data_IF_576595853048
#
_entry.id   IF_576595853048
#
_cell.length_a   1.000
_cell.length_b   1.000
_cell.length_c   1.000
_cell.angle_alpha   90.00
_cell.angle_beta   90.00
_cell.angle_gamma   90.00
#
_symmetry.space_group_name_H-M   'P 1'
#
loop_
_entity.id
_entity.type
_entity.pdbx_description
1 polymer ?
#
# COMPACT_ATOMS: atom_id res chain seq x y z
N UNK A 1 31.69 14.22 -25.10
CA UNK A 1 31.02 13.87 -24.44
C UNK A 1 30.50 12.51 -24.01
N UNK A 2 30.15 11.93 -25.14
CA UNK A 2 28.89 10.82 -24.75
C UNK A 2 30.10 9.70 -24.26
N UNK A 3 31.49 9.62 -23.88
CA UNK A 3 31.94 8.47 -23.00
C UNK A 3 32.25 8.64 -21.79
N UNK A 4 31.64 9.72 -21.22
CA UNK A 4 31.45 9.47 -20.12
C UNK A 4 30.80 8.86 -18.82
N UNK A 5 29.73 8.41 -19.44
CA UNK A 5 28.33 7.76 -18.51
C UNK A 5 28.61 6.09 -18.51
N UNK A 6 28.27 5.53 -17.31
CA UNK A 6 29.09 4.01 -17.64
C UNK A 6 27.82 2.97 -18.03
N UNK A 7 28.11 2.25 -18.56
CA UNK A 7 27.29 1.25 -19.38
C UNK A 7 26.34 0.69 -18.71
N UNK A 8 25.04 0.36 -18.68
CA UNK A 8 23.97 -0.34 -18.03
C UNK A 8 24.83 -1.42 -17.03
N UNK A 9 25.83 -2.84 -17.81
CA UNK A 9 26.69 -3.21 -17.14
C UNK A 9 27.07 -2.65 -15.60
N UNK A 10 27.71 -2.21 -16.14
CA UNK A 10 28.75 -1.83 -14.87
C UNK A 10 28.12 -1.14 -13.77
N UNK A 11 27.19 -0.10 -13.51
CA UNK A 11 26.09 0.30 -13.31
C UNK A 11 24.98 -1.27 -12.56
N UNK A 12 24.91 -1.93 -12.89
CA UNK A 12 24.38 -2.85 -12.54
C UNK A 12 25.47 -3.96 -11.41
N UNK A 13 26.92 -3.81 -12.00
CA UNK A 13 27.73 -4.76 -11.39
C UNK A 13 27.73 -3.63 -10.36
N UNK A 14 27.94 -2.58 -9.86
CA UNK A 14 28.41 -1.48 -9.04
C UNK A 14 27.25 -1.72 -7.84
N UNK A 15 25.76 -1.31 -8.57
CA UNK A 15 25.03 -1.27 -7.62
C UNK A 15 24.57 -2.58 -6.66
N UNK A 16 25.18 -3.95 -7.15
CA UNK A 16 25.11 -4.99 -6.86
C UNK A 16 26.21 -4.71 -5.58
N UNK A 17 27.39 -4.91 -6.02
CA UNK A 17 28.35 -4.40 -5.25
C UNK A 17 28.69 -3.72 -3.63
N UNK A 18 28.16 -2.68 -3.88
CA UNK A 18 27.66 -1.70 -3.19
C UNK A 18 26.34 -1.99 -1.88
N UNK A 19 25.28 -3.18 -2.12
CA UNK A 19 24.37 -3.53 -1.73
C UNK A 19 25.05 -4.22 -0.96
N UNK A 20 26.18 -5.37 -0.94
CA UNK A 20 26.74 -6.37 -0.45
C UNK A 20 27.46 -5.94 0.43
N UNK A 21 28.09 -4.74 0.13
CA UNK A 21 28.93 -4.31 1.10
C UNK A 21 27.77 -3.49 2.30
N UNK A 22 26.83 -2.77 2.02
CA UNK A 22 25.92 -2.27 2.85
C UNK A 22 25.40 -3.73 3.45
N UNK A 23 25.07 -4.06 3.06
CA UNK A 23 24.12 -5.61 4.17
C UNK A 23 25.25 -6.19 5.03
N UNK A 24 26.78 -6.43 4.53
CA UNK A 24 27.50 -7.12 5.36
C UNK A 24 28.04 -6.02 6.56
N UNK A 25 27.64 -4.49 6.63
CA UNK A 25 27.94 -3.68 7.55
C UNK A 25 26.42 -4.21 8.77
N UNK A 26 25.19 -4.19 8.27
CA UNK A 26 23.99 -4.32 8.48
C UNK A 26 23.75 -5.45 9.26
N UNK A 27 24.25 -6.54 8.54
CA UNK A 27 23.67 -7.78 9.06
C UNK A 27 23.92 -8.21 10.50
N UNK A 28 24.75 -7.71 11.25
CA UNK A 28 25.64 -7.81 12.61
C UNK A 28 23.99 -6.75 13.38
N UNK A 29 23.75 -5.71 12.87
CA UNK A 29 22.58 -4.95 13.87
C UNK A 29 21.26 -5.37 13.81
N UNK A 30 21.06 -5.76 12.65
CA UNK A 30 19.99 -7.18 12.27
C UNK A 30 19.91 -8.05 12.72
N UNK A 31 20.52 -9.14 12.91
CA UNK A 31 21.11 -9.89 14.35
C UNK A 31 20.60 -9.64 15.20
N UNK A 32 21.31 -8.92 15.71
CA UNK A 32 21.29 -8.21 17.28
C UNK A 32 19.62 -7.63 17.76
N UNK A 33 18.68 -7.01 16.93
CA UNK A 33 17.74 -6.38 16.42
C UNK A 33 16.53 -8.18 16.82
N UNK A 34 17.07 -8.54 16.28
CA UNK A 34 16.24 -10.02 15.98
C UNK A 34 16.89 -11.24 17.35
N UNK A 35 17.85 -10.83 17.65
CA UNK A 35 18.21 -11.78 18.89
C UNK A 35 17.65 -10.94 20.43
N UNK A 36 17.90 -9.69 20.49
CA UNK A 36 16.90 -9.03 21.21
C UNK A 36 15.64 -8.98 22.01
N UNK A 37 14.74 -9.55 20.52
CA UNK A 37 13.75 -9.50 20.66
C UNK A 37 12.70 -8.22 20.18
N UNK A 38 13.89 -7.10 19.74
CA UNK A 38 13.11 -5.78 19.31
C UNK A 38 13.25 -6.05 18.10
N UNK A 39 12.96 -6.80 16.80
CA UNK A 39 12.82 -6.85 15.59
C UNK A 39 10.97 -6.98 15.13
N UNK A 40 11.16 -6.18 14.59
CA UNK A 40 9.43 -6.30 13.74
C UNK A 40 9.76 -6.28 11.93
N UNK A 41 8.94 -6.93 11.48
CA UNK A 41 8.61 -6.77 9.87
C UNK A 41 7.26 -7.01 9.04
N UNK A 42 7.04 -6.17 8.53
CA UNK A 42 5.93 -6.01 8.10
C UNK A 42 6.35 -6.81 6.30
N UNK A 43 5.20 -7.57 6.16
CA UNK A 43 5.44 -8.57 5.16
C UNK A 43 3.83 -8.19 4.23
N UNK A 44 4.33 -7.29 3.06
CA UNK A 44 3.33 -7.13 2.06
C UNK A 44 2.92 -7.89 0.70
N UNK A 45 2.20 -8.50 0.69
CA UNK A 45 1.65 -9.27 -0.68
C UNK A 45 0.87 -9.58 -1.45
N UNK A 46 0.83 -8.97 -2.48
CA UNK A 46 0.14 -8.55 -3.74
C UNK A 46 0.34 -9.25 -5.01
N UNK A 47 -0.69 -9.42 -5.78
CA UNK A 47 -1.10 -9.47 -7.27
C UNK A 47 -1.03 -8.67 -8.08
N UNK A 48 -0.07 -9.38 -9.09
CA UNK A 48 0.18 -8.67 -10.57
C UNK A 48 -0.58 -9.10 -11.38
N UNK A 49 -1.60 -8.77 -12.15
CA UNK A 49 -2.50 -9.52 -13.22
C UNK A 49 -1.71 -9.69 -14.25
N UNK A 50 -1.45 -8.18 -14.65
CA UNK A 50 -0.35 -7.81 -15.96
C UNK A 50 0.93 -9.03 -16.19
N UNK A 51 1.52 -9.03 -14.94
CA UNK A 51 2.90 -9.59 -15.25
C UNK A 51 2.59 -11.22 -14.54
N UNK A 52 1.36 -11.35 -14.55
CA UNK A 52 0.65 -12.82 -13.72
C UNK A 52 1.95 -13.36 -12.67
N UNK A 53 1.69 -12.69 -11.89
CA UNK A 53 3.24 -13.26 -10.13
C UNK A 53 2.53 -12.66 -8.99
N UNK A 54 2.88 -12.94 -7.89
CA UNK A 54 3.07 -12.81 -7.00
C UNK A 54 3.99 -12.31 -6.13
N UNK A 55 3.65 -11.17 -5.50
CA UNK A 55 5.31 -10.65 -4.81
C UNK A 55 4.81 -10.74 -3.62
N UNK A 56 5.96 -10.73 -2.86
CA UNK A 56 6.58 -10.73 -1.05
C UNK A 56 7.28 -9.72 -1.10
N UNK A 57 7.33 -8.44 -0.41
CA UNK A 57 7.79 -7.37 -0.39
C UNK A 57 7.87 -7.85 1.33
N UNK A 58 9.38 -7.45 2.11
CA UNK A 58 9.44 -7.29 3.27
C UNK A 58 10.36 -6.07 3.71
N UNK A 59 9.85 -5.27 4.78
CA UNK A 59 10.30 -4.13 5.29
C UNK A 59 10.66 -4.42 7.14
N UNK A 60 12.17 -4.63 7.28
CA UNK A 60 12.33 -5.21 8.87
C UNK A 60 12.43 -3.51 9.30
N UNK A 61 11.62 -3.78 11.08
CA UNK A 61 11.94 -2.49 11.63
C UNK A 61 12.34 -3.06 13.05
N UNK A 62 13.07 -2.15 13.43
CA UNK A 62 13.90 -2.14 14.74
C UNK A 62 13.66 -0.59 15.14
N UNK A 63 14.69 -0.15 16.48
CA UNK A 63 14.78 0.84 17.08
C UNK A 63 16.22 0.72 17.21
N UNK A 64 16.72 2.38 17.34
CA UNK A 64 18.61 2.78 17.37
C UNK A 64 18.39 4.01 18.02
N UNK A 65 18.53 4.13 19.07
CA UNK A 65 18.89 5.37 19.75
C UNK A 65 18.39 6.38 19.57
N UNK A 66 16.97 6.05 20.10
CA UNK A 66 15.47 6.37 19.84
C UNK A 66 15.07 6.67 19.13
N UNK A 67 15.71 6.32 17.66
CA UNK A 67 14.89 6.19 16.09
C UNK A 67 14.34 5.37 15.99
N UNK A 68 13.39 5.15 15.10
CA UNK A 68 12.91 3.85 14.27
C UNK A 68 14.04 3.91 13.09
N UNK A 69 13.55 3.15 12.66
CA UNK A 69 14.81 2.51 11.79
C UNK A 69 14.20 1.07 10.85
N UNK A 70 13.95 1.58 9.22
CA UNK A 70 13.13 0.68 8.42
C UNK A 70 14.05 0.54 7.38
N UNK A 71 13.99 -0.72 6.79
CA UNK A 71 14.78 -1.10 5.76
C UNK A 71 14.28 -2.13 4.78
N UNK A 72 14.03 -2.56 4.06
CA UNK A 72 13.63 -2.90 3.17
C UNK A 72 14.87 -4.31 2.47
N UNK A 73 14.28 -5.40 3.29
CA UNK A 73 15.32 -6.48 3.45
C UNK A 73 14.94 -7.05 1.98
N UNK A 74 14.20 -7.10 0.94
CA UNK A 74 13.42 -7.59 -0.40
C UNK A 74 12.07 -7.71 -0.55
N UNK A 75 12.49 -7.67 -2.26
CA UNK A 75 11.25 -8.24 -2.78
C UNK A 75 11.48 -8.91 -3.75
N UNK A 76 10.27 -10.57 -3.14
CA UNK A 76 10.53 -11.62 -4.00
C UNK A 76 9.46 -11.59 -5.04
N UNK A 77 9.48 -11.98 -6.34
CA UNK A 77 8.71 -12.13 -7.32
C UNK A 77 8.52 -14.06 -7.65
N UNK A 78 7.12 -14.42 -7.04
CA UNK A 78 6.80 -16.11 -7.21
C UNK A 78 5.46 -16.35 -8.32
N UNK A 79 5.58 -17.40 -8.77
CA UNK A 79 4.61 -17.50 -9.59
C UNK A 79 3.42 -17.74 -8.62
N UNK A 80 2.31 -17.51 -8.94
CA UNK A 80 0.58 -17.42 -8.98
C UNK A 80 0.72 -18.69 -8.49
N UNK A 81 0.72 -19.91 -8.62
CA UNK A 81 0.20 -21.16 -8.44
C UNK A 81 1.08 -22.10 -7.93
N UNK A 82 2.77 -21.01 -6.99
CA UNK A 82 3.41 -21.18 -5.79
C UNK A 82 3.39 -20.73 -4.80
N UNK A 83 1.90 -20.22 -4.56
CA UNK A 83 1.68 -19.27 -3.24
C UNK A 83 1.51 -19.95 -2.23
N UNK A 84 2.06 -21.11 -1.63
CA UNK A 84 1.18 -21.88 -0.75
C UNK A 84 2.23 -21.55 0.22
N UNK A 85 1.28 -21.71 1.67
CA UNK A 85 2.03 -21.08 2.92
C UNK A 85 3.53 -21.58 3.20
N UNK A 86 3.85 -22.81 2.91
CA UNK A 86 5.39 -23.60 2.74
C UNK A 86 6.53 -22.27 1.86
N UNK A 87 5.93 -22.44 0.78
CA UNK A 87 6.62 -21.40 -0.03
C UNK A 87 7.01 -20.30 0.47
N UNK A 88 5.79 -19.67 0.82
CA UNK A 88 5.60 -18.23 1.38
C UNK A 88 6.73 -18.24 2.77
N UNK A 89 6.09 -19.09 3.63
CA UNK A 89 7.83 -19.00 4.50
C UNK A 89 8.77 -19.31 4.49
N UNK A 90 9.37 -20.23 3.13
CA UNK A 90 10.54 -20.25 2.64
C UNK A 90 11.32 -19.15 2.46
N UNK A 91 10.85 -18.02 1.17
CA UNK A 91 10.77 -16.51 0.72
C UNK A 91 11.35 -16.12 1.91
N UNK A 92 10.71 -16.20 3.19
CA UNK A 92 10.54 -15.17 4.23
C UNK A 92 11.62 -15.22 5.05
N UNK A 93 12.05 -16.80 5.28
CA UNK A 93 13.20 -17.37 5.92
C UNK A 93 14.03 -17.11 4.90
N UNK A 94 14.58 -16.82 3.60
CA UNK A 94 15.51 -16.98 2.24
C UNK A 94 15.94 -15.37 2.48
N UNK A 95 15.26 -14.60 2.72
CA UNK A 95 15.26 -13.45 2.64
C UNK A 95 15.81 -12.78 4.20
N UNK A 96 15.42 -13.79 5.22
CA UNK A 96 16.44 -13.11 6.56
C UNK A 96 17.70 -13.79 6.67
N UNK A 97 18.21 -14.76 6.14
CA UNK A 97 19.25 -15.66 5.72
C UNK A 97 20.21 -14.69 4.86
N UNK A 98 19.71 -14.05 3.78
CA UNK A 98 21.05 -12.98 3.40
C UNK A 98 21.12 -11.78 4.10
N UNK A 99 20.88 -11.78 5.79
CA UNK A 99 21.57 -11.28 5.91
C UNK A 99 21.65 -11.52 7.74
N UNK A 100 22.18 -12.96 7.74
CA UNK A 100 22.30 -13.92 8.52
C UNK A 100 21.61 -13.96 10.08
N UNK A 101 20.48 -13.99 9.41
CA UNK A 101 19.54 -14.97 10.40
C UNK A 101 19.07 -15.80 10.15
N UNK A 102 19.17 -16.83 10.76
CA UNK A 102 18.74 -18.30 10.19
C UNK A 102 17.38 -18.25 11.46
N UNK A 103 17.25 -17.92 12.68
CA UNK A 103 16.02 -17.94 13.41
C UNK A 103 15.29 -16.64 13.13
N UNK A 104 14.06 -16.75 13.17
CA UNK A 104 12.75 -15.51 12.91
C UNK A 104 12.15 -15.97 13.69
N UNK A 105 11.77 -16.64 14.70
CA UNK A 105 10.49 -16.47 16.14
C UNK A 105 10.63 -15.73 16.94
N UNK A 106 11.81 -14.95 17.32
CA UNK A 106 11.76 -13.68 18.12
C UNK A 106 10.97 -12.01 16.74
N UNK A 107 10.94 -12.30 15.71
CA UNK A 107 10.36 -11.40 14.70
C UNK A 107 8.67 -11.24 14.97
N UNK A 108 8.66 -9.96 15.14
CA UNK A 108 7.29 -9.43 15.26
C UNK A 108 6.52 -9.44 13.78
N UNK A 109 5.76 -10.22 13.09
CA UNK A 109 5.48 -10.36 11.94
C UNK A 109 4.06 -9.09 11.69
N UNK A 110 4.19 -8.76 11.01
CA UNK A 110 3.04 -7.42 10.71
C UNK A 110 2.46 -7.76 8.99
N UNK A 111 1.28 -8.18 9.16
CA UNK A 111 0.74 -9.37 7.57
C UNK A 111 -1.03 -8.67 7.56
N UNK A 112 -1.38 -8.57 6.24
CA UNK A 112 -2.77 -8.51 5.98
C UNK A 112 -3.34 -9.79 6.60
N UNK A 113 -4.62 -10.58 5.99
CA UNK A 113 -5.65 -11.20 6.77
C UNK A 113 -5.69 -12.83 5.59
N UNK A 114 -4.85 -12.53 4.58
CA UNK A 114 -4.10 -13.62 3.57
C UNK A 114 -3.74 -15.11 4.31
N UNK A 115 -4.84 -16.33 3.87
CA UNK A 115 -4.58 -17.42 4.38
C UNK A 115 -3.48 -18.11 4.50
N UNK A 116 -2.57 -17.86 3.48
CA UNK A 116 -1.45 -18.63 3.05
C UNK A 116 -0.42 -17.71 3.93
N UNK A 117 -0.62 -16.68 4.29
CA UNK A 117 0.41 -15.68 5.07
C UNK A 117 0.21 -15.72 6.39
N UNK A 118 -0.99 -16.03 6.97
CA UNK A 118 -1.68 -16.47 8.32
C UNK A 118 -1.17 -17.96 8.35
N UNK A 119 -1.16 -19.05 7.39
CA UNK A 119 -0.73 -20.27 8.12
C UNK A 119 0.83 -20.35 7.65
N UNK A 120 1.89 -19.38 7.01
CA UNK A 120 3.36 -19.50 6.81
C UNK A 120 3.70 -19.23 8.04
N UNK A 121 2.84 -18.04 9.20
CA UNK A 121 3.59 -17.50 9.95
C UNK A 121 2.89 -17.84 11.36
N UNK A 122 2.35 -19.07 11.87
CA UNK A 122 1.31 -19.56 12.22
C UNK A 122 2.26 -20.17 13.49
N UNK A 123 3.51 -20.22 13.47
CA UNK A 123 4.79 -20.08 14.72
C UNK A 123 5.21 -18.88 15.09
N UNK A 124 5.13 -17.99 14.46
CA UNK A 124 5.65 -16.46 15.06
C UNK A 124 4.68 -15.84 15.55
N UNK A 125 5.07 -14.28 16.19
CA UNK A 125 4.17 -13.46 16.32
C UNK A 125 3.37 -12.48 15.42
N UNK A 126 2.50 -12.40 15.27
CA UNK A 126 2.04 -12.05 14.26
C UNK A 126 0.64 -11.05 14.58
N UNK A 127 0.62 -9.65 13.83
CA UNK A 127 -0.07 -8.72 14.25
C UNK A 127 -0.89 -8.28 13.22
N UNK A 128 -1.99 -8.45 12.92
CA UNK A 128 -2.87 -7.77 11.43
C UNK A 128 -2.74 -6.61 11.12
N UNK A 129 -2.54 -5.97 9.75
CA UNK A 129 -2.27 -4.60 9.08
C UNK A 129 -3.67 -3.67 9.31
N UNK A 130 -3.65 -2.89 10.45
CA UNK A 130 -4.63 -2.37 11.35
C UNK A 130 -4.73 -1.15 9.70
N UNK A 131 -4.24 -0.49 8.36
CA UNK A 131 -4.57 -0.45 7.69
C UNK A 131 -5.55 -1.34 6.90
N UNK A 132 -5.09 -2.84 6.23
CA UNK A 132 -5.59 -3.66 6.05
C UNK A 132 -7.27 -3.77 6.56
N UNK A 133 -7.09 -3.72 7.73
CA UNK A 133 -8.49 -3.83 8.25
C UNK A 133 -9.51 -2.53 8.57
N UNK A 134 -9.15 -1.44 8.68
CA UNK A 134 -10.00 -0.14 8.27
C UNK A 134 -10.19 -0.24 6.80
N UNK A 135 -9.63 -0.42 5.72
CA UNK A 135 -9.41 -0.46 4.50
C UNK A 135 -10.72 -1.95 4.21
N UNK A 136 -10.93 -2.69 4.65
CA UNK A 136 -11.92 -4.06 4.74
C UNK A 136 -13.38 -3.14 5.20
N UNK A 137 -13.27 -2.41 6.51
CA UNK A 137 -14.31 -1.78 7.18
C UNK A 137 -15.41 -0.79 6.08
N UNK A 138 -14.14 -0.20 5.27
CA UNK A 138 -14.86 0.93 4.54
C UNK A 138 -15.08 0.26 3.19
N UNK A 139 -14.42 -0.84 2.97
CA UNK A 139 -14.89 -1.38 1.68
C UNK A 139 -16.39 -2.13 1.84
N UNK A 140 -16.83 -2.50 3.06
CA UNK A 140 -17.64 -3.09 3.23
C UNK A 140 -18.77 -1.84 3.76
N UNK A 141 -18.69 -1.21 4.25
CA UNK A 141 -19.38 0.17 4.05
C UNK A 141 -20.22 0.72 2.84
N UNK A 142 -19.23 0.76 2.32
CA UNK A 142 -19.73 1.27 0.91
C UNK A 142 -20.16 0.09 0.37
N UNK A 143 -20.41 -1.25 0.28
CA UNK A 143 -21.14 -2.09 -0.19
C UNK A 143 -22.12 -2.43 0.82
N UNK A 144 -22.63 -1.99 1.90
CA UNK A 144 -24.20 -1.61 2.82
C UNK A 144 -24.83 -0.82 2.64
N UNK A 145 -23.95 0.34 2.31
CA UNK A 145 -24.73 1.52 1.90
C UNK A 145 -25.00 1.83 0.63
N UNK A 146 -26.80 2.20 0.22
CA UNK A 146 -26.85 2.34 -0.96
C UNK A 146 -26.70 3.22 -1.55
N UNK A 147 -27.10 4.25 -0.77
CA UNK A 147 -26.61 5.80 -1.34
C UNK A 147 -25.42 6.06 -1.71
N UNK A 148 -24.10 5.38 -0.87
CA UNK A 148 -23.02 5.37 -0.86
C UNK A 148 -22.13 4.76 -2.42
N UNK A 149 -23.40 3.48 -2.68
CA UNK A 149 -22.63 2.89 -4.21
C UNK A 149 -23.43 3.78 -5.03
N UNK A 150 -24.50 4.55 -5.19
CA UNK A 150 -25.44 5.27 -5.78
C UNK A 150 -23.94 6.50 -6.67
N UNK A 151 -23.91 6.93 -5.45
CA UNK A 151 -22.45 8.33 -5.33
C UNK A 151 -21.13 7.87 -6.19
N UNK A 152 -20.69 6.94 -5.72
CA UNK A 152 -19.34 6.04 -6.51
C UNK A 152 -19.79 5.77 -7.69
N UNK A 153 -20.79 5.06 -8.22
CA UNK A 153 -21.08 4.47 -9.44
C UNK A 153 -21.20 5.91 -10.15
N UNK A 154 -21.71 7.20 -9.63
CA UNK A 154 -22.26 8.63 -10.77
C UNK A 154 -20.48 8.81 -10.87
N UNK A 155 -19.89 9.18 -9.48
CA UNK A 155 -18.49 9.41 -9.86
C UNK A 155 -17.65 8.78 -11.04
N UNK A 156 -17.97 7.30 -10.71
CA UNK A 156 -16.98 6.27 -11.63
C UNK A 156 -17.53 6.61 -13.78
N UNK A 157 -18.68 7.13 -13.52
CA UNK A 157 -19.46 7.42 -15.03
C UNK A 157 -18.78 8.45 -15.58
N UNK A 158 -19.08 9.54 -14.14
CA UNK A 158 -18.22 10.83 -14.75
C UNK A 158 -16.66 10.66 -15.72
N UNK A 159 -15.94 9.95 -14.46
CA UNK A 159 -14.66 9.94 -14.50
C UNK A 159 -14.40 9.44 -16.19
N UNK A 160 -15.43 8.12 -16.21
CA UNK A 160 -14.88 7.52 -17.53
C UNK A 160 -15.48 8.44 -18.81
N UNK A 161 -16.44 9.17 -18.82
CA UNK A 161 -16.86 10.37 -19.87
C UNK A 161 -15.97 11.09 -20.23
N UNK A 162 -15.33 11.84 -18.63
CA UNK A 162 -14.43 12.52 -19.04
C UNK A 162 -12.81 12.01 -19.80
N UNK A 163 -12.74 10.66 -19.80
CA UNK A 163 -11.83 10.53 -19.98
C UNK A 163 -11.96 9.51 -21.83
N UNK A 164 -13.04 8.94 -22.04
CA UNK A 164 -13.39 8.98 -23.14
C UNK A 164 -13.36 9.75 -24.40
N UNK A 165 -13.56 10.80 -24.27
CA UNK A 165 -14.31 12.35 -24.28
C UNK A 165 -12.84 13.27 -24.52
N UNK A 166 -11.96 12.42 -24.57
CA UNK A 166 -10.67 13.31 -24.38
C UNK A 166 -10.44 14.94 -23.39
N UNK A 167 -11.75 14.90 -22.27
CA UNK A 167 -12.18 15.72 -22.17
C UNK A 167 -10.61 16.23 -20.72
N UNK A 168 -10.12 15.43 -20.45
CA UNK A 168 -8.96 15.67 -18.75
C UNK A 168 -8.09 16.81 -19.04
N UNK A 169 -8.55 17.42 -20.30
CA UNK A 169 -7.01 18.53 -20.65
C UNK A 169 -8.52 19.98 -20.18
N UNK A 170 -9.16 19.36 -20.53
CA UNK A 170 -10.06 21.42 -20.71
C UNK A 170 -10.80 21.23 -18.93
N UNK A 171 -10.09 20.63 -17.74
CA UNK A 171 -10.22 20.56 -16.21
C UNK A 171 -8.95 21.13 -16.18
N UNK A 172 -8.60 21.64 -14.65
CA UNK A 172 -7.88 22.48 -13.99
C UNK A 172 -7.22 21.52 -13.34
N UNK A 173 -7.37 20.25 -13.08
CA UNK A 173 -6.73 19.14 -12.71
C UNK A 173 -7.15 18.20 -13.01
N UNK A 174 -6.81 16.79 -13.25
CA UNK A 174 -7.02 15.51 -14.37
C UNK A 174 -8.28 14.84 -12.76
N UNK A 175 -8.76 14.37 -13.29
CA UNK A 175 -10.40 13.19 -12.43
C UNK A 175 -9.42 12.17 -12.38
N UNK A 176 -8.84 11.27 -11.31
CA UNK A 176 -9.22 10.50 -10.79
C UNK A 176 -9.82 9.26 -11.09
N UNK A 177 -9.67 8.08 -11.39
CA UNK A 177 -9.60 6.70 -11.48
C UNK A 177 -9.82 6.45 -10.22
N UNK A 178 -10.94 5.26 -9.61
CA UNK A 178 -11.02 4.43 -8.61
C UNK A 178 -10.18 3.44 -9.22
N UNK A 179 -9.36 2.39 -7.93
CA UNK A 179 -8.75 1.43 -8.22
C UNK A 179 -9.28 0.67 -7.05
N UNK A 180 -9.67 -0.51 -7.40
CA UNK A 180 -10.30 -1.13 -6.79
C UNK A 180 -9.64 -2.05 -5.44
N UNK A 181 -8.20 -2.11 -5.95
CA UNK A 181 -7.21 -2.13 -4.89
C UNK A 181 -6.33 -1.50 -3.60
N UNK A 182 -6.73 -0.29 -3.95
CA UNK A 182 -6.65 0.58 -3.36
C UNK A 182 -7.81 1.51 -2.82
N UNK A 183 -7.94 1.68 -1.13
CA UNK A 183 -9.04 1.87 -0.53
C UNK A 183 -9.69 3.22 -0.88
N UNK A 184 -7.86 4.07 -1.14
CA UNK A 184 -8.02 5.59 -0.76
C UNK A 184 -8.30 5.90 -2.19
N UNK A 185 -8.53 5.21 -3.30
CA UNK A 185 -8.68 5.65 -4.97
C UNK A 185 -10.21 6.58 -4.88
N UNK A 186 -11.07 5.49 -4.50
CA UNK A 186 -12.63 6.15 -4.02
C UNK A 186 -12.43 7.83 -3.51
N UNK A 187 -11.58 7.41 -2.54
CA UNK A 187 -11.71 9.36 -2.12
C UNK A 187 -10.77 10.08 -2.68
N UNK A 188 -9.65 9.48 -3.34
CA UNK A 188 -9.35 10.54 -4.38
C UNK A 188 -10.16 11.06 -5.85
N UNK A 189 -10.88 10.26 -6.07
CA UNK A 189 -11.77 10.26 -7.02
C UNK A 189 -12.60 11.40 -7.09
N UNK A 190 -13.19 10.88 -5.95
CA UNK A 190 -14.82 12.17 -5.28
C UNK A 190 -13.89 13.30 -5.43
N UNK A 191 -12.63 13.60 -4.47
CA UNK A 191 -12.22 14.63 -4.18
C UNK A 191 -11.67 15.54 -5.69
N UNK A 192 -11.39 14.76 -6.63
CA UNK A 192 -10.68 15.45 -7.97
C UNK A 192 -12.15 15.75 -8.27
N UNK A 193 -13.28 15.15 -8.40
CA UNK A 193 -14.47 15.83 -9.43
C UNK A 193 -14.72 16.70 -8.10
N UNK A 194 -14.81 16.95 -6.72
CA UNK A 194 -15.57 18.08 -5.97
C UNK A 194 -14.49 19.16 -6.29
N UNK A 195 -12.82 18.96 -6.80
CA UNK A 195 -11.97 20.07 -6.52
C UNK A 195 -12.63 20.96 -7.87
N UNK A 196 -12.80 19.99 -8.74
CA UNK A 196 -13.41 20.28 -10.57
C UNK A 196 -14.95 20.51 -10.53
N UNK A 197 -15.34 21.11 -9.49
CA UNK A 197 -16.48 20.80 -9.87
C UNK A 197 -17.47 21.89 -10.70
N UNK A 198 -17.06 22.99 -11.00
CA UNK A 198 -17.29 23.94 -11.73
C UNK A 198 -17.16 23.18 -13.34
N UNK A 199 -16.37 22.95 -13.48
CA UNK A 199 -15.99 22.43 -14.65
C UNK A 199 -17.06 21.20 -14.96
N UNK A 200 -16.62 20.20 -13.99
CA UNK A 200 -17.47 18.93 -14.01
C UNK A 200 -19.06 19.31 -14.33
N UNK A 201 -19.53 20.20 -13.57
CA UNK A 201 -21.22 20.10 -13.80
C UNK A 201 -21.41 21.16 -15.40
N UNK A 202 -20.50 21.98 -15.46
CA UNK A 202 -20.55 22.70 -17.28
C UNK A 202 -20.52 21.15 -17.93
N UNK A 203 -19.70 20.39 -18.06
CA UNK A 203 -19.79 18.82 -18.77
C UNK A 203 -21.17 18.27 -18.80
N UNK A 204 -21.35 18.03 -18.05
CA UNK A 204 -22.52 17.08 -17.29
C UNK A 204 -23.90 18.27 -17.87
N UNK A 205 -23.91 19.05 -18.10
CA UNK A 205 -25.03 19.77 -18.41
C UNK A 205 -24.88 19.90 -19.76
N UNK A 206 -24.25 19.86 -20.62
CA UNK A 206 -23.55 19.98 -22.10
C UNK A 206 -23.75 18.50 -22.61
N UNK A 207 -23.87 17.06 -21.65
CA UNK A 207 -23.51 16.32 -22.33
C UNK A 207 -24.47 15.41 -21.62
N UNK A 208 -26.07 15.88 -21.09
CA UNK A 208 -27.25 15.36 -20.79
C UNK A 208 -26.88 14.97 -19.91
N UNK A 209 -25.63 14.32 -18.93
CA UNK A 209 -25.42 13.16 -17.96
C UNK A 209 -25.95 13.11 -16.74
N UNK A 210 -26.79 12.58 -16.31
CA UNK A 210 -27.43 12.98 -15.23
C UNK A 210 -26.98 11.78 -13.96
N UNK A 211 -26.59 12.09 -12.44
CA UNK A 211 -26.02 11.81 -11.80
C UNK A 211 -26.91 12.19 -10.59
N UNK A 212 -26.82 10.70 -9.93
CA UNK A 212 -27.65 11.13 -8.50
C UNK A 212 -26.74 11.25 -7.20
N UNK A 213 -26.59 12.89 -7.41
CA UNK A 213 -26.36 12.92 -5.73
C UNK A 213 -25.87 14.50 -6.67
N UNK A 214 -26.06 15.77 -5.59
CA UNK A 214 -25.90 16.86 -6.02
C UNK A 214 -24.80 17.39 -5.23
N UNK A 215 -23.83 18.41 -5.48
CA UNK A 215 -22.61 18.70 -4.51
C UNK A 215 -22.39 18.96 -3.32
N UNK A 216 -23.37 19.33 -2.63
CA UNK A 216 -23.49 19.11 -1.05
C UNK A 216 -23.50 17.49 -0.42
N UNK A 217 -24.04 16.66 -1.23
CA UNK A 217 -23.56 15.46 -1.07
C UNK A 217 -22.50 14.67 -0.93
N UNK A 218 -21.72 15.14 -1.94
CA UNK A 218 -20.93 14.82 -2.93
C UNK A 218 -19.29 15.39 -1.43
N UNK A 219 -19.86 16.29 -1.02
CA UNK A 219 -19.12 17.45 -0.02
C UNK A 219 -19.24 16.57 1.24
N UNK A 220 -20.37 15.97 1.62
CA UNK A 220 -20.46 15.52 2.90
C UNK A 220 -19.72 14.28 3.17
N UNK A 221 -19.56 13.61 1.95
CA UNK A 221 -19.19 12.12 1.78
C UNK A 221 -17.51 12.53 1.59
N UNK A 222 -17.26 13.02 0.81
CA UNK A 222 -15.44 13.63 0.46
C UNK A 222 -15.16 14.36 2.08
N UNK A 223 -15.59 14.92 2.82
CA UNK A 223 -15.07 15.09 4.30
C UNK A 223 -15.30 13.89 5.34
N UNK A 224 -15.71 13.08 5.77
CA UNK A 224 -16.17 12.01 6.16
C UNK A 224 -14.57 10.97 5.91
N UNK A 225 -14.53 10.96 4.71
CA UNK A 225 -13.42 10.27 4.03
C UNK A 225 -12.34 10.77 4.25
N UNK A 226 -11.92 11.67 4.38
CA UNK A 226 -11.00 13.00 4.39
C UNK A 226 -10.39 12.35 5.68
N UNK A 227 -11.15 11.78 6.54
CA UNK A 227 -10.64 11.90 8.12
C UNK A 227 -10.41 10.26 8.47
N UNK A 228 -11.04 9.27 7.32
CA UNK A 228 -10.27 7.86 7.30
C UNK A 228 -8.82 8.26 6.66
N UNK A 229 -8.70 9.18 5.23
CA UNK A 229 -7.45 9.50 4.72
C UNK A 229 -6.35 9.79 5.65
N UNK A 230 -6.63 10.53 6.68
CA UNK A 230 -5.72 11.09 7.81
C UNK A 230 -5.37 9.72 8.84
N UNK A 231 -6.21 8.98 9.08
CA UNK A 231 -5.85 7.69 10.21
C UNK A 231 -5.10 6.61 8.74
N UNK A 232 -5.59 6.86 7.82
CA UNK A 232 -4.17 6.02 7.39
C UNK A 232 -2.96 6.60 6.74
N UNK A 233 -3.09 7.84 6.47
CA UNK A 233 -1.44 7.95 6.57
C UNK A 233 -0.72 7.53 8.34
N UNK A 234 -1.30 8.14 9.10
CA UNK A 234 -0.82 8.13 10.60
C UNK A 234 -0.52 6.49 10.78
N UNK A 235 -1.15 5.89 10.00
CA UNK A 235 -1.47 4.05 10.46
C UNK A 235 -0.28 3.69 9.27
N UNK A 236 0.59 4.10 8.17
CA UNK A 236 1.00 3.42 7.40
C UNK A 236 2.43 4.15 7.79
N UNK A 237 2.56 5.37 8.32
CA UNK A 237 3.89 5.75 8.70
C UNK A 237 5.27 5.00 9.27
N UNK A 238 6.15 4.86 9.05
CA UNK A 238 7.57 4.16 9.33
C UNK A 238 8.10 4.59 10.14
N UNK A 239 8.32 5.85 9.77
CA UNK A 239 9.29 6.83 10.63
C UNK A 239 8.93 7.23 12.02
N UNK A 240 7.64 7.03 12.44
CA UNK A 240 7.56 7.24 13.33
C UNK A 240 6.56 6.21 14.77
N UNK A 241 6.60 5.80 15.65
CA UNK A 241 5.49 4.96 15.51
C UNK A 241 3.96 5.02 15.77
N UNK A 242 3.55 4.03 14.78
CA UNK A 242 2.50 4.13 14.25
C UNK A 242 0.84 3.10 14.98
N UNK A 243 1.72 1.87 15.69
CA UNK A 243 1.06 0.63 16.65
C UNK A 243 0.37 1.36 17.80
N UNK A 244 0.81 2.91 18.22
CA UNK A 244 -0.10 3.46 19.69
C UNK A 244 -1.21 4.19 19.13
N UNK A 245 -1.02 4.63 17.34
CA UNK A 245 -2.79 5.29 17.79
C UNK A 245 -3.45 4.07 16.67
N UNK A 246 -3.19 2.80 16.67
CA UNK A 246 -4.13 2.02 16.35
C UNK A 246 -5.69 2.04 17.17
N UNK A 247 -5.38 2.13 18.61
CA UNK A 247 -6.46 2.78 19.78
C UNK A 247 -7.60 3.55 19.23
N UNK A 248 -6.44 4.98 19.01
CA UNK A 248 -7.03 6.02 19.17
C UNK A 248 -7.72 6.17 17.69
N UNK A 249 -7.46 5.27 16.95
CA UNK A 249 -8.56 5.18 15.62
C UNK A 249 -9.56 4.90 14.89
N UNK A 250 -9.88 4.27 16.21
CA UNK A 250 -11.28 3.01 16.77
C UNK A 250 -12.26 4.35 17.43
N UNK A 251 -11.88 4.54 18.46
CA UNK A 251 -12.66 5.72 19.05
C UNK A 251 -12.95 6.66 18.57
#
# INVERSE_FOLDING_TARGET
VDDLLPDPTTLSRKAKSDAEEKRSLISSEIKKAVDSGRASATVDMWTDQYVQRNFLGITFHYEKEFKLCDMILGLKSMNLQKSTAENILMKIKGLFSEFNVENIDNVKFVTDRGANIKKALEGNTRLNCSSHLLSNVLEKSFNEANELKKIVKSCKKIVKYCKESNLQHTLEATLKSACPTRWNSNYKMMTSILDNWRSVDKILGEADIHVDFNKSSLKVVVYILGDFERIFKKLQTSSSPSICFVLPSIS
#
